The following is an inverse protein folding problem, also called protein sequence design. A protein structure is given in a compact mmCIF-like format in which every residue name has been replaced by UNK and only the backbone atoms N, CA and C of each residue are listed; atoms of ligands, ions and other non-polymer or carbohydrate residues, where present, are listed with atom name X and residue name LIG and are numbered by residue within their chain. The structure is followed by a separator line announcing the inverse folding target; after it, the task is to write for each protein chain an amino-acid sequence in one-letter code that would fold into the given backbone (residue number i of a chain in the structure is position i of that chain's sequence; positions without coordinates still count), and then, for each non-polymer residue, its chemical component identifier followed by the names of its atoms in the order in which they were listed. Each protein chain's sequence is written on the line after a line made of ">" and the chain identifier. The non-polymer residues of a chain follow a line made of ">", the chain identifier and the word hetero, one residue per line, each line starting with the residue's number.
data_IF_748990762659
#
_entry.id   IF_748990762659
#
_cell.length_a   1.000
_cell.length_b   1.000
_cell.length_c   1.000
_cell.angle_alpha   90.00
_cell.angle_beta   90.00
_cell.angle_gamma   90.00
#
_symmetry.space_group_name_H-M   'P 1'
#
loop_
_entity.id
_entity.type
_entity.pdbx_description
1 polymer ?
#
# COMPACT_ATOMS: atom_id res chain seq x y z
N UNK A 1 12.30 29.83 -30.96
CA UNK A 1 12.93 28.83 -30.18
C UNK A 1 12.13 28.76 -29.00
N UNK A 2 11.00 27.90 -28.61
CA UNK A 2 10.02 27.99 -27.96
C UNK A 2 10.43 26.36 -27.38
N UNK A 3 10.97 27.15 -25.53
CA UNK A 3 10.81 25.73 -25.10
C UNK A 3 9.56 25.37 -24.38
N UNK A 4 8.71 24.74 -24.63
CA UNK A 4 7.98 23.70 -24.09
C UNK A 4 8.70 22.86 -22.42
N UNK A 5 7.66 24.10 -21.62
CA UNK A 5 8.07 23.73 -20.37
C UNK A 5 7.42 22.14 -20.02
N UNK A 6 8.33 20.89 -20.04
CA UNK A 6 7.66 19.47 -19.51
C UNK A 6 6.81 19.77 -18.02
N UNK A 7 5.80 19.03 -17.96
CA UNK A 7 4.98 19.43 -16.40
C UNK A 7 6.09 18.33 -15.50
N UNK A 8 6.38 19.23 -14.25
CA UNK A 8 6.97 17.50 -13.60
C UNK A 8 5.94 16.72 -13.09
N UNK A 9 6.28 15.73 -13.78
CA UNK A 9 5.53 14.16 -13.25
C UNK A 9 6.19 14.11 -12.10
N UNK A 10 5.46 13.90 -10.84
CA UNK A 10 6.21 14.01 -9.49
C UNK A 10 6.11 12.17 -9.77
N UNK A 11 7.59 11.97 -9.81
CA UNK A 11 8.67 11.30 -10.02
C UNK A 11 7.76 9.75 -9.04
N UNK A 12 7.02 8.65 -9.89
CA UNK A 12 6.83 7.21 -9.47
C UNK A 12 8.08 6.29 -9.36
N UNK A 13 8.79 6.06 -8.02
CA UNK A 13 10.03 5.79 -7.32
C UNK A 13 10.69 4.36 -8.25
N UNK A 14 11.68 3.89 -8.97
CA UNK A 14 11.84 2.03 -8.98
C UNK A 14 11.39 1.30 -7.81
N UNK A 15 10.50 0.37 -7.89
CA UNK A 15 10.62 -0.56 -6.98
C UNK A 15 11.59 -1.15 -6.08
N UNK A 16 11.18 -0.86 -5.16
CA UNK A 16 12.31 -1.77 -4.04
C UNK A 16 11.96 -3.07 -3.38
N UNK A 17 12.73 -3.98 -3.56
CA UNK A 17 12.77 -4.92 -2.52
C UNK A 17 13.22 -5.37 -1.29
N UNK A 18 12.69 -5.14 -0.02
CA UNK A 18 12.96 -5.24 1.33
C UNK A 18 13.53 -7.13 1.54
N UNK A 19 13.92 -6.66 3.08
CA UNK A 19 14.58 -8.35 3.10
C UNK A 19 13.57 -9.07 3.22
N UNK A 20 12.07 -8.59 3.54
CA UNK A 20 10.91 -9.46 4.13
C UNK A 20 10.46 -9.50 2.72
N UNK A 21 10.70 -9.46 1.59
CA UNK A 21 10.07 -9.55 0.21
C UNK A 21 9.10 -8.95 -0.34
N UNK A 22 8.57 -7.53 0.61
CA UNK A 22 8.07 -6.82 0.06
C UNK A 22 8.44 -6.14 -0.85
N UNK A 23 8.09 -6.12 -2.11
CA UNK A 23 8.15 -4.85 -2.89
C UNK A 23 7.61 -3.30 -2.62
N UNK A 24 8.39 -2.50 -2.72
CA UNK A 24 7.40 -1.22 -2.10
C UNK A 24 7.81 -0.48 -3.76
N UNK A 25 6.68 0.39 -3.87
CA UNK A 25 7.00 1.36 -5.02
C UNK A 25 6.40 2.56 -5.03
N UNK A 26 7.01 3.87 -4.27
CA UNK A 26 6.16 5.21 -4.33
C UNK A 26 5.94 5.76 -5.34
N UNK A 27 4.71 5.55 -5.48
CA UNK A 27 3.54 6.47 -7.01
C UNK A 27 3.59 7.96 -6.44
N UNK A 28 3.43 8.25 -5.37
CA UNK A 28 3.13 9.82 -4.93
C UNK A 28 4.10 9.74 -3.43
N UNK A 29 4.83 11.28 -3.48
CA UNK A 29 5.34 11.40 -2.40
C UNK A 29 4.89 12.10 -1.35
N UNK A 30 4.13 11.73 0.27
CA UNK A 30 3.39 12.66 0.96
C UNK A 30 4.56 13.81 2.02
N UNK A 31 3.84 14.27 2.62
CA UNK A 31 4.26 15.01 3.18
C UNK A 31 3.63 14.75 5.38
N UNK A 32 5.38 15.34 5.71
CA UNK A 32 5.30 14.99 7.03
C UNK A 32 5.79 13.66 7.62
N UNK A 33 5.44 13.11 8.64
CA UNK A 33 6.47 11.88 9.85
C UNK A 33 5.57 11.18 8.84
N UNK A 34 6.20 9.77 8.52
CA UNK A 34 5.72 8.00 8.65
C UNK A 34 5.03 8.00 10.00
N UNK A 35 3.98 6.97 9.77
CA UNK A 35 3.84 6.25 10.74
C UNK A 35 4.42 5.00 12.04
N UNK A 36 4.78 5.45 12.97
CA UNK A 36 5.26 4.15 13.37
C UNK A 36 3.82 3.00 13.58
N UNK A 37 4.28 2.35 13.49
CA UNK A 37 3.59 0.53 13.80
C UNK A 37 2.64 0.23 14.76
N UNK A 38 2.43 1.53 15.83
CA UNK A 38 1.40 1.53 17.00
C UNK A 38 0.55 2.55 16.40
N UNK A 39 0.57 3.54 15.23
CA UNK A 39 0.03 4.41 14.91
C UNK A 39 -1.18 4.19 13.99
N UNK A 40 -2.42 4.76 14.51
CA UNK A 40 -3.93 4.33 13.43
C UNK A 40 -3.86 5.42 12.55
N UNK A 41 -3.74 4.49 11.06
CA UNK A 41 -4.29 5.36 9.68
C UNK A 41 -4.84 5.25 9.50
N UNK A 42 -5.24 6.01 8.29
CA UNK A 42 -6.56 6.38 7.95
C UNK A 42 -5.95 6.33 6.34
N UNK A 43 -6.58 5.07 5.20
CA UNK A 43 -6.25 4.93 4.03
C UNK A 43 -7.38 4.38 3.42
N UNK A 44 -7.54 5.33 1.97
CA UNK A 44 -7.54 4.51 0.84
C UNK A 44 -7.05 3.24 0.46
N UNK A 45 -7.59 2.59 -0.58
CA UNK A 45 -6.78 1.21 -0.68
C UNK A 45 -7.43 0.61 -2.09
N UNK A 46 -6.46 -0.28 -2.67
CA UNK A 46 -7.05 -1.08 -3.74
C UNK A 46 -6.30 -2.48 -3.36
N UNK A 47 -7.09 -3.50 -3.25
CA UNK A 47 -6.16 -4.94 -3.36
C UNK A 47 -6.34 -5.87 -4.38
N UNK A 48 -5.71 -6.00 -5.65
CA UNK A 48 -5.61 -7.19 -6.52
C UNK A 48 -4.83 -8.40 -6.69
N UNK A 49 -4.83 -8.80 -7.32
CA UNK A 49 -3.98 -10.40 -7.70
C UNK A 49 -3.12 -10.03 -8.94
N UNK A 50 -1.99 -10.06 -8.79
CA UNK A 50 -0.88 -9.60 -10.03
C UNK A 50 -0.94 -10.21 -11.01
N UNK A 51 -0.96 -11.33 -11.10
CA UNK A 51 -1.69 -11.97 -12.43
C UNK A 51 -2.80 -11.84 -13.08
N UNK A 52 -3.74 -11.66 -12.48
CA UNK A 52 -5.04 -11.38 -13.27
C UNK A 52 -5.41 -9.91 -13.45
N UNK A 53 -4.64 -9.39 -12.38
CA UNK A 53 -5.47 -8.11 -12.09
C UNK A 53 -7.21 -7.96 -11.13
N UNK A 54 -7.52 -8.87 -10.93
CA UNK A 54 -8.52 -9.22 -10.50
C UNK A 54 -7.97 -8.58 -9.18
N UNK A 55 -9.69 -7.36 -9.15
CA UNK A 55 -9.66 -7.11 -7.31
C UNK A 55 -10.19 -8.00 -6.23
N UNK A 56 -9.89 -8.25 -5.19
CA UNK A 56 -10.47 -8.40 -3.94
C UNK A 56 -11.01 -8.08 -2.70
N UNK A 57 -10.76 -6.76 -3.05
CA UNK A 57 -11.14 -5.87 -2.04
C UNK A 57 -10.59 -4.39 -2.35
N UNK A 58 -11.28 -2.99 -2.20
CA UNK A 58 -11.26 -1.90 -2.47
C UNK A 58 -12.17 -0.40 -1.51
N UNK A 59 -11.12 0.01 -0.62
CA UNK A 59 -12.26 1.25 -0.06
C UNK A 59 -12.86 2.21 -1.17
N UNK A 60 -12.50 2.09 -2.08
CA UNK A 60 -13.13 3.31 -3.10
C UNK A 60 -14.16 2.80 -3.74
N UNK A 61 -14.52 1.55 -3.79
CA UNK A 61 -15.81 0.74 -3.81
C UNK A 61 -16.48 0.72 -2.53
N UNK A 62 -16.46 0.79 -1.78
CA UNK A 62 -17.23 1.48 -0.64
C UNK A 62 -17.31 3.00 -0.07
N UNK A 63 -16.88 3.95 -1.12
CA UNK A 63 -17.14 5.31 -0.87
C UNK A 63 -15.97 5.75 0.17
N UNK A 64 -15.63 5.02 0.91
CA UNK A 64 -14.75 5.88 1.95
C UNK A 64 -13.69 5.54 2.59
N UNK A 65 -12.81 6.19 3.26
CA UNK A 65 -11.60 5.33 3.57
C UNK A 65 -11.67 4.57 4.84
N UNK A 66 -11.08 4.02 4.76
CA UNK A 66 -10.76 2.68 5.77
C UNK A 66 -9.80 3.21 7.42
N UNK A 67 -10.17 2.85 8.37
CA UNK A 67 -9.00 3.25 9.71
C UNK A 67 -9.06 2.33 9.83
N UNK A 68 -7.55 1.96 10.32
CA UNK A 68 -7.40 1.11 11.30
C UNK A 68 -5.96 1.40 12.04
N UNK A 69 -5.67 0.61 13.63
CA UNK A 69 -4.09 0.36 13.92
C UNK A 69 -3.34 -0.66 12.68
N UNK A 70 -2.06 -0.09 12.70
CA UNK A 70 -1.25 -0.35 11.83
C UNK A 70 -0.33 -1.84 11.89
N UNK A 71 -0.57 -2.09 12.96
CA UNK A 71 -0.05 -3.26 13.97
C UNK A 71 -1.32 -4.40 13.98
N UNK A 72 -2.50 -3.94 13.51
CA UNK A 72 -3.39 -4.93 13.56
C UNK A 72 -3.75 -5.57 11.97
N UNK A 73 -3.13 -5.46 11.51
CA UNK A 73 -2.90 -5.67 9.33
C UNK A 73 -1.73 -6.72 9.43
N UNK A 74 -2.03 -7.57 7.96
CA UNK A 74 -0.67 -8.38 7.62
C UNK A 74 0.50 -7.46 7.57
N UNK A 75 1.58 -8.63 8.11
CA UNK A 75 3.03 -7.84 7.91
C UNK A 75 3.30 -7.01 7.37
N UNK A 76 2.71 -7.13 5.76
CA UNK A 76 3.40 -6.66 4.30
C UNK A 76 3.03 -4.73 4.51
N UNK A 77 1.75 -4.71 4.98
CA UNK A 77 1.18 -3.69 5.19
C UNK A 77 2.07 -2.74 6.03
N UNK A 78 1.99 -3.23 7.39
CA UNK A 78 2.50 -2.83 8.66
C UNK A 78 3.90 -2.21 8.08
N UNK A 79 4.79 -3.04 7.11
CA UNK A 79 6.36 -2.67 6.92
C UNK A 79 5.93 -1.64 5.66
N UNK A 80 5.49 -1.85 4.98
CA UNK A 80 4.92 -0.84 3.54
C UNK A 80 4.10 0.37 4.24
N UNK A 81 3.67 0.57 4.86
CA UNK A 81 3.07 2.14 5.57
C UNK A 81 3.68 2.97 5.82
N UNK A 82 4.45 2.53 6.78
CA UNK A 82 5.98 2.91 7.73
C UNK A 82 6.73 3.45 6.78
N UNK A 83 6.63 3.21 5.57
CA UNK A 83 7.54 4.07 4.83
C UNK A 83 7.02 4.97 3.76
N UNK A 84 5.48 4.79 4.26
CA UNK A 84 4.93 6.16 3.67
C UNK A 84 4.48 7.51 4.59
N UNK A 85 4.09 9.08 3.61
CA UNK A 85 3.80 9.84 4.03
C UNK A 85 2.33 10.42 3.98
N UNK A 86 1.52 10.34 4.90
CA UNK A 86 0.27 11.63 4.83
C UNK A 86 0.36 12.13 3.65
N UNK A 87 -1.26 11.88 2.82
CA UNK A 87 -0.97 12.20 0.84
C UNK A 87 0.01 11.83 0.30
N UNK A 88 0.41 10.56 0.56
CA UNK A 88 0.96 9.88 -0.20
C UNK A 88 0.51 8.28 -0.76
N UNK A 89 0.88 8.03 -2.09
CA UNK A 89 0.46 6.88 -2.76
C UNK A 89 1.47 6.16 -2.85
N UNK A 90 1.50 4.91 -2.86
CA UNK A 90 2.37 3.34 -2.84
C UNK A 90 1.39 2.36 -3.51
N UNK A 91 2.27 1.58 -4.04
CA UNK A 91 2.03 -0.13 -4.13
C UNK A 91 3.27 -0.84 -3.60
N UNK A 92 2.40 -1.96 -3.10
CA UNK A 92 3.24 -3.03 -2.18
C UNK A 92 2.87 -4.39 -3.13
N UNK A 93 3.53 -5.14 -2.95
CA UNK A 93 3.21 -6.37 -3.67
C UNK A 93 3.83 -7.51 -2.64
N UNK A 94 2.87 -7.93 -1.92
CA UNK A 94 3.26 -8.51 -1.01
C UNK A 94 3.26 -10.04 -1.12
N UNK A 95 4.37 -10.90 -1.11
CA UNK A 95 4.59 -12.28 -0.66
C UNK A 95 3.48 -12.59 -0.21
N UNK A 96 3.05 -13.96 -0.17
CA UNK A 96 2.32 -14.80 0.67
C UNK A 96 3.17 -15.16 2.46
N UNK A 97 4.30 -15.11 2.42
CA UNK A 97 4.76 -14.99 3.69
C UNK A 97 4.72 -13.45 4.80
N UNK A 98 4.32 -12.65 4.19
CA UNK A 98 4.06 -11.67 4.85
C UNK A 98 2.50 -10.83 4.49
N UNK A 99 1.85 -11.78 4.21
CA UNK A 99 0.21 -11.81 3.55
C UNK A 99 -0.69 -12.76 4.54
N UNK A 100 -0.92 -13.58 3.70
CA UNK A 100 -1.89 -14.50 4.52
C UNK A 100 -1.38 -16.15 4.44
N UNK A 101 -0.42 -16.03 3.57
CA UNK A 101 0.31 -17.11 3.98
C UNK A 101 -0.60 -18.99 3.05
N UNK A 102 -0.14 -20.13 3.72
CA UNK A 102 -0.65 -21.29 3.35
C UNK A 102 -2.47 -21.21 3.73
N UNK A 103 -2.78 -20.19 4.72
CA UNK A 103 -4.35 -20.59 4.73
C UNK A 103 -5.18 -19.99 3.77
N UNK A 104 -4.48 -18.48 3.33
CA UNK A 104 -5.18 -17.88 2.50
C UNK A 104 -6.21 -17.06 3.73
N UNK A 105 -7.47 -15.85 3.06
CA UNK A 105 -8.56 -15.90 3.64
C UNK A 105 -9.59 -15.74 3.12
N UNK A 106 -11.17 -16.26 4.00
CA UNK A 106 -12.33 -16.33 3.57
C UNK A 106 -12.48 -16.72 2.66
N UNK A 107 -11.89 -17.47 1.58
CA UNK A 107 -12.19 -17.90 0.05
C UNK A 107 -11.82 -16.91 -0.78
N UNK A 108 -11.78 -15.64 -0.44
CA UNK A 108 -11.52 -14.72 -1.22
C UNK A 108 -10.27 -14.19 -2.03
N UNK A 109 -8.96 -15.07 -0.93
CA UNK A 109 -7.92 -15.14 -0.92
C UNK A 109 -7.24 -16.35 -1.04
N UNK A 110 -6.89 -16.87 -2.33
CA UNK A 110 -6.26 -18.53 -1.94
C UNK A 110 -5.17 -18.54 -1.02
N UNK A 111 -4.52 -20.26 -0.71
CA UNK A 111 -3.45 -20.24 -0.26
C UNK A 111 -2.20 -20.06 -1.23
N UNK A 112 -0.97 -19.24 -0.31
CA UNK A 112 0.18 -18.99 -1.14
C UNK A 112 -0.23 -17.64 -2.33
N UNK A 113 -1.32 -16.95 -2.31
CA UNK A 113 -1.13 -15.76 -3.02
C UNK A 113 -0.64 -14.43 -2.44
N UNK A 114 0.65 -14.05 -4.20
CA UNK A 114 1.25 -13.03 -3.77
C UNK A 114 0.13 -11.74 -3.94
N UNK A 115 -0.09 -10.73 -3.10
CA UNK A 115 -0.86 -9.90 -3.32
C UNK A 115 -0.63 -8.09 -3.98
N UNK A 116 -1.31 -7.74 -5.06
CA UNK A 116 -0.44 -6.33 -4.77
C UNK A 116 -1.87 -5.38 -4.04
N UNK A 117 -1.08 -4.42 -3.42
CA UNK A 117 -1.95 -3.13 -3.10
C UNK A 117 -1.60 -1.81 -4.03
N UNK A 118 -2.40 -0.82 -3.93
CA UNK A 118 -2.50 0.42 -4.36
C UNK A 118 -3.18 1.42 -2.75
N UNK A 119 -2.32 2.08 -2.37
CA UNK A 119 -2.51 2.77 -0.71
C UNK A 119 -2.27 3.77 -1.12
N UNK A 120 -3.51 4.77 -0.95
CA UNK A 120 -2.90 5.75 -0.27
C UNK A 120 -3.55 6.63 1.21
N UNK A 121 -2.20 6.69 1.74
CA UNK A 121 -2.28 7.65 2.97
C UNK A 121 -2.84 8.47 3.60
N UNK A 122 -4.36 8.32 3.77
CA UNK A 122 -4.93 9.84 3.84
C UNK A 122 -4.34 10.85 5.10
N UNK A 123 -4.35 9.88 6.38
CA UNK A 123 -4.29 10.80 7.71
C UNK A 123 -3.24 9.55 8.55
N UNK A 124 -2.55 10.41 9.71
CA UNK A 124 -1.87 9.45 10.35
C UNK A 124 -2.65 9.75 12.34
N UNK A 125 -2.97 9.22 13.10
CA UNK A 125 -3.46 9.54 14.33
C UNK A 125 -2.37 8.82 15.20
N UNK A 126 -1.47 9.67 15.71
CA UNK A 126 0.05 9.14 16.93
C UNK A 126 -1.11 8.99 17.74
N UNK A 127 -0.51 7.65 18.44
CA UNK A 127 -0.39 6.97 19.62
C UNK A 127 0.11 7.99 20.84
#
# INVERSE_FOLDING_TARGET
>A
MSIFAIPAAFAQSAPVTTPSGLIYQSLKEGTGASPAATDTVKVHYRGTFPDSGKEFDSSYKRGEPTEFPLNGVIPCWTEGVQKMKPGGKAKLTCPPSIAYGSRGAGGVIPPNATLNFEVELVSVTKR
#
